data_IF_609831676777
#
_entry.id   IF_609831676777
#
_cell.length_a   1.000
_cell.length_b   1.000
_cell.length_c   1.000
_cell.angle_alpha   90.00
_cell.angle_beta   90.00
_cell.angle_gamma   90.00
#
_symmetry.space_group_name_H-M   'P 1'
#
loop_
_entity.id
_entity.type
_entity.pdbx_description
1 polymer ?
#
# COMPACT_ATOMS: atom_id res chain seq x y z
N UNK A 1 -34.95 -16.81 25.75
CA UNK A 1 -34.84 -16.83 24.13
C UNK A 1 -33.43 -15.68 24.06
N UNK A 2 -32.18 -16.51 24.42
CA UNK A 2 -30.84 -15.44 24.72
C UNK A 2 -30.65 -15.20 22.69
N UNK A 3 -30.41 -13.66 22.72
CA UNK A 3 -30.33 -12.52 21.68
C UNK A 3 -28.50 -13.44 21.13
N UNK A 4 -28.74 -13.29 19.82
CA UNK A 4 -27.28 -13.83 19.15
C UNK A 4 -26.27 -12.44 18.42
N UNK A 5 -26.82 -11.57 18.94
CA UNK A 5 -25.98 -10.59 17.96
C UNK A 5 -24.44 -10.77 18.23
N UNK A 6 -23.90 -11.74 18.07
CA UNK A 6 -22.39 -11.84 17.51
C UNK A 6 -22.00 -10.47 16.75
N UNK A 7 -21.18 -9.74 17.76
CA UNK A 7 -20.42 -8.62 16.82
C UNK A 7 -20.35 -8.97 15.67
N UNK A 8 -20.20 -8.11 14.18
CA UNK A 8 -19.84 -8.64 12.87
C UNK A 8 -18.34 -7.71 13.56
N UNK A 9 -16.87 -7.74 13.57
CA UNK A 9 -15.68 -6.94 12.55
C UNK A 9 -15.84 -5.97 13.22
N UNK A 10 -15.39 -6.01 14.09
CA UNK A 10 -14.73 -3.71 14.73
C UNK A 10 -13.43 -4.32 15.08
N UNK A 11 -12.55 -5.11 14.56
CA UNK A 11 -11.18 -5.37 14.02
C UNK A 11 -10.35 -4.52 13.58
N UNK A 12 -10.62 -4.60 12.42
CA UNK A 12 -9.68 -3.15 11.41
C UNK A 12 -10.04 -1.84 11.34
N UNK A 13 -10.94 -1.35 11.67
CA UNK A 13 -11.30 0.45 11.70
C UNK A 13 -10.61 0.97 12.63
N UNK A 14 -10.03 0.23 14.30
CA UNK A 14 -9.40 0.22 15.47
C UNK A 14 -8.10 0.44 15.00
N UNK A 15 -7.25 -0.14 14.27
CA UNK A 15 -6.19 -0.48 13.51
C UNK A 15 -5.17 0.76 12.61
N UNK A 16 -6.64 0.69 11.49
CA UNK A 16 -6.26 2.04 10.90
C UNK A 16 -6.04 3.20 11.30
N UNK A 17 -7.22 3.43 12.39
CA UNK A 17 -7.10 5.09 13.10
C UNK A 17 -5.62 5.16 14.28
N UNK A 18 -5.03 3.93 14.83
CA UNK A 18 -3.97 3.94 15.14
C UNK A 18 -2.31 4.19 14.46
N UNK A 19 -2.68 3.89 13.12
CA UNK A 19 -2.15 4.18 12.41
C UNK A 19 -2.04 5.63 11.94
N UNK A 20 -3.06 5.89 11.94
CA UNK A 20 -3.12 7.32 11.31
C UNK A 20 -3.24 8.73 12.39
N UNK A 21 -3.17 7.98 13.79
CA UNK A 21 -2.77 8.84 14.60
C UNK A 21 -0.78 8.81 14.48
N UNK A 22 -0.22 8.00 14.16
CA UNK A 22 0.97 7.69 14.32
C UNK A 22 1.29 8.14 13.13
N UNK A 23 0.94 8.35 12.05
CA UNK A 23 1.38 8.53 10.80
C UNK A 23 1.00 9.86 9.89
N UNK A 24 0.37 10.56 11.13
CA UNK A 24 -0.68 12.17 10.50
C UNK A 24 0.43 13.10 10.25
N UNK A 25 1.62 13.14 10.41
CA UNK A 25 2.86 14.26 10.40
C UNK A 25 3.77 13.39 9.32
N UNK A 26 3.22 12.09 9.01
CA UNK A 26 4.36 11.88 7.77
C UNK A 26 4.21 12.44 6.58
N UNK A 27 5.49 13.08 5.89
CA UNK A 27 5.63 13.80 5.07
C UNK A 27 6.63 13.07 3.81
N UNK A 28 7.45 12.07 4.29
CA UNK A 28 8.23 11.42 3.42
C UNK A 28 8.50 10.08 3.63
N UNK A 29 8.19 9.49 2.81
CA UNK A 29 8.73 7.35 2.65
C UNK A 29 9.76 7.62 2.01
N UNK A 30 10.94 6.69 2.28
CA UNK A 30 12.58 6.25 1.60
C UNK A 30 12.14 5.00 1.59
N UNK A 31 12.52 4.48 0.53
CA UNK A 31 12.54 2.97 0.12
C UNK A 31 13.48 2.76 -0.26
N UNK A 32 14.65 2.12 0.70
CA UNK A 32 16.20 1.59 -0.18
C UNK A 32 15.85 0.49 -0.59
N UNK A 33 16.98 0.22 -1.58
CA UNK A 33 16.93 -1.30 -2.56
C UNK A 33 15.54 -1.59 -3.29
N UNK A 34 14.76 -0.69 -3.88
CA UNK A 34 14.22 -0.66 -4.63
C UNK A 34 13.62 -1.87 -5.39
N UNK A 35 14.80 -2.45 -5.92
CA UNK A 35 15.29 -3.78 -6.98
C UNK A 35 14.21 -5.04 -6.49
N UNK A 36 14.17 -5.57 -5.30
CA UNK A 36 13.83 -6.46 -4.08
C UNK A 36 12.33 -6.36 -4.19
N UNK A 37 11.63 -4.94 -4.27
CA UNK A 37 10.74 -4.85 -3.95
C UNK A 37 9.60 -5.12 -4.99
N UNK A 38 8.96 -6.36 -5.05
CA UNK A 38 7.50 -6.74 -5.62
C UNK A 38 6.72 -5.68 -6.08
N UNK A 39 6.07 -5.65 -7.46
CA UNK A 39 5.24 -4.80 -7.99
C UNK A 39 3.81 -4.85 -6.72
N UNK A 40 3.86 -6.03 -6.63
CA UNK A 40 2.56 -6.37 -5.62
C UNK A 40 2.59 -5.90 -4.33
N UNK A 41 4.05 -6.09 -3.75
CA UNK A 41 4.22 -5.45 -2.10
C UNK A 41 4.20 -3.55 -2.05
N UNK A 42 4.62 -3.26 -3.37
CA UNK A 42 4.80 -1.42 -4.02
C UNK A 42 2.86 -1.06 -4.40
N UNK A 43 2.14 -1.85 -4.79
CA UNK A 43 0.69 -2.01 -5.00
C UNK A 43 0.04 -1.78 -3.59
N UNK A 44 0.67 -2.58 -2.82
CA UNK A 44 -0.05 -2.77 -0.78
C UNK A 44 0.03 -1.96 -0.64
N UNK A 45 1.46 -0.85 -0.28
CA UNK A 45 1.76 -0.22 0.40
C UNK A 45 1.34 1.08 -0.35
N UNK A 46 0.89 1.33 -1.37
CA UNK A 46 -0.11 2.49 -1.94
C UNK A 46 -1.25 2.62 -1.47
N UNK A 47 -1.94 1.36 -2.28
CA UNK A 47 -3.51 0.81 -0.97
C UNK A 47 -3.46 1.31 0.35
N UNK A 48 -2.59 0.48 0.97
CA UNK A 48 -2.47 1.10 2.77
C UNK A 48 -2.78 2.18 3.07
N UNK A 49 -1.67 2.98 2.42
CA UNK A 49 -1.43 4.30 2.47
C UNK A 49 -2.93 5.43 2.00
N UNK A 50 -3.37 4.57 0.88
CA UNK A 50 -4.26 5.27 0.48
C UNK A 50 -5.71 5.30 1.71
N UNK A 51 -6.08 3.85 2.45
CA UNK A 51 -6.60 4.06 3.02
C UNK A 51 -6.65 4.45 4.31
N UNK A 52 -5.24 4.59 4.99
CA UNK A 52 -4.58 5.25 6.17
C UNK A 52 -5.18 7.02 6.26
N UNK A 53 -4.49 7.18 4.80
CA UNK A 53 -4.92 8.80 4.85
C UNK A 53 -6.28 9.18 3.99
N UNK A 54 -6.85 8.41 4.06
CA UNK A 54 -8.44 8.68 3.47
C UNK A 54 -8.61 9.29 2.17
N UNK A 55 -7.65 8.95 0.89
CA UNK A 55 -7.51 9.05 0.01
C UNK A 55 -7.96 7.72 -1.53
N UNK A 56 -8.28 6.82 -0.47
CA UNK A 56 -8.82 5.53 -2.04
C UNK A 56 -9.97 5.83 -2.61
N UNK A 57 -10.73 6.67 -2.47
CA UNK A 57 -11.81 7.11 -3.43
C UNK A 57 -11.66 8.29 -4.09
N UNK A 58 -10.08 8.67 -4.50
CA UNK A 58 -9.45 9.36 -5.41
C UNK A 58 -7.85 8.51 -6.26
N UNK A 59 -9.18 8.39 -7.42
CA UNK A 59 -8.14 7.61 -8.87
C UNK A 59 -6.62 8.37 -8.63
N UNK A 60 -6.65 9.81 -8.66
CA UNK A 60 -5.50 10.39 -9.39
C UNK A 60 -4.55 10.82 -8.20
N UNK A 61 -4.83 10.05 -6.91
CA UNK A 61 -3.60 9.87 -5.87
C UNK A 61 -3.23 8.56 -5.18
N UNK A 62 -1.73 8.84 -5.23
CA UNK A 62 -1.12 7.73 -4.90
C UNK A 62 0.19 8.02 -3.58
N UNK A 63 0.00 6.89 -2.94
CA UNK A 63 1.08 6.92 -1.56
C UNK A 63 0.52 8.05 -0.07
N UNK A 64 -1.04 8.06 -0.41
CA UNK A 64 -1.92 9.13 0.41
C UNK A 64 -1.36 10.40 0.14
N UNK A 65 -0.64 10.70 -0.75
CA UNK A 65 -0.86 12.16 -1.06
C UNK A 65 0.63 12.76 0.17
N UNK A 66 1.23 11.29 -0.09
CA UNK A 66 2.92 11.62 0.76
C UNK A 66 3.77 11.34 -0.47
N UNK A 67 5.18 11.90 -0.33
CA UNK A 67 6.04 12.37 -0.97
C UNK A 67 6.75 11.00 -0.86
N UNK A 68 7.54 10.14 -2.11
CA UNK A 68 8.26 9.26 -1.83
C UNK A 68 9.23 9.23 -2.67
N UNK A 69 10.40 8.50 -1.94
CA UNK A 69 11.62 8.94 -2.54
C UNK A 69 12.20 7.42 -2.97
N UNK A 70 12.56 6.79 -3.99
CA UNK A 70 13.17 5.83 -3.94
C UNK A 70 14.33 5.46 -4.29
N UNK A 71 15.08 4.77 -3.63
CA UNK A 71 16.67 4.50 -4.12
C UNK A 71 16.86 2.86 -3.67
N UNK A 72 18.18 2.70 -5.00
CA UNK A 72 18.33 1.23 -5.03
C UNK A 72 19.03 1.36 -7.08
N UNK A 73 19.61 -0.10 -7.13
CA UNK A 73 20.00 -0.73 -8.27
C UNK A 73 18.61 -1.47 -9.24
N UNK A 74 18.10 -1.64 -10.22
CA UNK A 74 17.04 -1.67 -10.79
C UNK A 74 18.18 -3.03 -11.87
N UNK A 75 19.27 -2.77 -12.01
CA UNK A 75 19.98 -3.82 -12.26
C UNK A 75 20.48 -5.06 -11.53
N UNK A 76 20.06 -4.90 -10.27
CA UNK A 76 20.45 -5.92 -9.15
C UNK A 76 19.49 -7.27 -9.42
N UNK A 77 19.47 -7.91 -8.28
CA UNK A 77 18.71 -8.88 -8.18
C UNK A 77 17.36 -8.75 -7.79
N UNK A 78 16.41 -9.45 -9.17
CA UNK A 78 14.83 -9.10 -9.25
C UNK A 78 14.12 -9.84 -7.63
N UNK A 79 13.36 -9.77 -7.06
CA UNK A 79 12.41 -9.94 -6.33
C UNK A 79 12.48 -11.30 -6.01
N UNK A 80 12.56 -11.74 -4.84
CA UNK A 80 12.36 -13.50 -5.21
C UNK A 80 10.95 -14.40 -5.08
N UNK A 81 11.21 -15.10 -6.39
CA UNK A 81 9.62 -15.49 -6.75
C UNK A 81 8.73 -14.15 -7.52
N UNK A 82 8.65 -13.04 -7.54
CA UNK A 82 8.11 -12.29 -7.52
C UNK A 82 8.35 -11.35 -8.81
N UNK A 83 7.86 -10.18 -9.59
CA UNK A 83 8.40 -9.21 -10.70
C UNK A 83 8.56 -7.54 -9.81
N UNK A 84 9.54 -7.46 -10.82
CA UNK A 84 10.04 -5.69 -10.10
C UNK A 84 9.08 -4.51 -10.95
N UNK A 85 8.92 -3.84 -9.79
CA UNK A 85 8.10 -2.92 -9.98
C UNK A 85 7.64 -2.01 -11.09
N UNK A 86 8.13 -1.75 -12.03
CA UNK A 86 8.03 -1.84 -13.47
C UNK A 86 7.62 -2.51 -14.56
N UNK A 87 7.52 -4.12 -13.64
CA UNK A 87 6.77 -5.17 -14.40
C UNK A 87 5.13 -4.64 -14.48
N UNK A 88 4.32 -4.95 -16.11
CA UNK A 88 3.28 -4.58 -15.99
C UNK A 88 2.38 -5.88 -14.92
N UNK A 89 1.13 -5.09 -13.85
CA UNK A 89 0.65 -6.30 -13.53
C UNK A 89 -0.13 -7.85 -14.25
N UNK A 90 0.64 -8.86 -14.02
CA UNK A 90 0.25 -10.24 -14.80
C UNK A 90 -1.54 -10.47 -14.49
N UNK A 91 -2.08 -9.51 -14.49
CA UNK A 91 -3.59 -9.92 -14.30
C UNK A 91 -4.76 -8.78 -14.73
N UNK A 92 -4.53 -7.82 -15.36
CA UNK A 92 -5.39 -6.91 -15.96
C UNK A 92 -5.05 -6.54 -16.97
N UNK A 93 -5.61 -6.78 -18.40
CA UNK A 93 -5.05 -5.55 -19.42
C UNK A 93 -6.41 -4.59 -19.13
N UNK A 94 -5.13 -3.52 -18.96
CA UNK A 94 -5.36 -2.13 -19.08
C UNK A 94 -5.46 -1.83 -20.59
N UNK A 95 -6.72 -2.23 -20.86
CA UNK A 95 -7.31 -1.85 -22.48
C UNK A 95 -7.16 -0.12 -22.23
N UNK A 96 -6.21 0.58 -23.09
CA UNK A 96 -6.44 2.08 -23.29
C UNK A 96 -7.48 2.40 -23.93
#
# INVERSE_FOLDING_TARGET
>A
RPDNTSTPNAAPSLKIHSLRDRLGDLILIIIDEISVVSHNLFQKINKRLNEIFETADKSDIYFGNISVLLFGDLAQCEPVAAKQIFWAPTGETFSL
#
